data_IF_167715876427
#
_entry.id   IF_167715876427
#
_cell.length_a   1.000
_cell.length_b   1.000
_cell.length_c   1.000
_cell.angle_alpha   90.00
_cell.angle_beta   90.00
_cell.angle_gamma   90.00
#
_symmetry.space_group_name_H-M   'P 1'
#
loop_
_entity.id
_entity.type
_entity.pdbx_description
1 polymer ?
#
# COMPACT_ATOMS: atom_id res chain seq x y z
N UNK A 1 1.60 -22.59 30.69
CA UNK A 1 1.60 -22.66 29.45
C UNK A 1 2.14 -21.35 28.49
N UNK A 2 3.17 -21.29 27.37
CA UNK A 2 3.53 -20.38 26.65
C UNK A 2 2.45 -19.60 26.14
N UNK A 3 2.88 -18.08 26.39
CA UNK A 3 1.89 -16.77 26.01
C UNK A 3 2.20 -16.28 24.47
N UNK A 4 2.96 -17.00 24.08
CA UNK A 4 3.81 -16.94 22.92
C UNK A 4 2.87 -18.07 21.64
N UNK A 5 2.59 -17.53 20.66
CA UNK A 5 1.87 -18.23 19.20
C UNK A 5 3.31 -19.36 19.04
N UNK A 6 2.83 -20.34 18.75
CA UNK A 6 3.77 -21.51 18.34
C UNK A 6 5.62 -21.44 19.25
N UNK A 7 5.69 -20.56 20.31
CA UNK A 7 6.66 -20.20 20.90
C UNK A 7 7.15 -19.04 20.42
N UNK A 8 7.22 -18.58 19.29
CA UNK A 8 7.42 -17.22 18.97
C UNK A 8 7.39 -16.31 20.11
N UNK A 9 8.58 -15.64 20.70
CA UNK A 9 8.17 -14.76 21.71
C UNK A 9 7.89 -13.36 21.07
N UNK A 10 7.89 -13.37 19.74
CA UNK A 10 7.05 -11.70 19.40
C UNK A 10 5.53 -11.66 19.03
N UNK A 11 5.19 -12.92 18.99
CA UNK A 11 3.95 -13.07 18.87
C UNK A 11 3.16 -13.79 19.76
N UNK A 12 2.09 -13.21 20.13
CA UNK A 12 0.87 -13.22 20.97
C UNK A 12 0.17 -14.61 21.06
N UNK A 13 0.17 -15.17 21.92
CA UNK A 13 -0.91 -16.06 21.59
C UNK A 13 -2.22 -15.76 21.75
N UNK A 14 -3.91 -16.76 21.27
CA UNK A 14 -4.89 -16.61 22.14
C UNK A 14 -5.09 -16.52 23.05
N UNK A 15 -6.00 -15.78 23.77
CA UNK A 15 -6.67 -16.27 25.07
C UNK A 15 -5.45 -15.58 25.98
N UNK A 16 -4.33 -15.18 25.79
CA UNK A 16 -3.32 -14.20 26.15
C UNK A 16 -4.15 -13.28 27.32
N UNK A 17 -4.25 -13.50 28.86
CA UNK A 17 -4.39 -12.27 29.21
C UNK A 17 -3.34 -10.72 29.10
N UNK A 18 -4.27 -9.60 28.80
CA UNK A 18 -3.61 -8.82 29.20
C UNK A 18 -3.46 -7.66 30.48
N UNK A 19 -3.21 -7.50 31.39
CA UNK A 19 -3.49 -6.05 32.33
C UNK A 19 -2.46 -5.15 32.22
N UNK A 20 -3.90 -4.28 31.20
CA UNK A 20 -3.47 -2.99 31.27
C UNK A 20 -3.09 -1.81 32.24
N UNK A 21 -2.04 -0.98 32.14
CA UNK A 21 -2.01 0.49 32.83
C UNK A 21 -3.23 1.11 32.41
N UNK A 22 -3.38 2.00 33.40
CA UNK A 22 -4.06 3.43 32.70
C UNK A 22 -3.84 4.08 31.68
N UNK A 23 -2.07 4.21 31.85
CA UNK A 23 -1.72 5.13 30.53
C UNK A 23 -2.04 3.96 28.91
N UNK A 24 -1.89 2.94 29.33
CA UNK A 24 -1.88 1.63 28.01
C UNK A 24 -3.12 1.71 27.72
N UNK A 25 -4.12 2.07 28.45
CA UNK A 25 -5.81 2.10 28.07
C UNK A 25 -6.05 3.53 26.98
N UNK A 26 -5.62 4.93 27.77
CA UNK A 26 -5.59 6.32 27.48
C UNK A 26 -4.50 5.83 25.55
N UNK A 27 -3.61 5.41 25.82
CA UNK A 27 -2.99 5.09 24.78
C UNK A 27 -3.07 4.52 23.39
N UNK A 28 -3.76 3.11 23.76
CA UNK A 28 -4.39 2.63 22.65
C UNK A 28 -5.88 3.06 22.08
N UNK A 29 -6.36 4.05 22.91
CA UNK A 29 -7.41 4.50 22.40
C UNK A 29 -7.02 5.91 21.60
N UNK A 30 -6.31 6.35 21.68
CA UNK A 30 -5.69 7.12 20.90
C UNK A 30 -4.79 6.86 19.34
N UNK A 31 -4.27 5.66 19.61
CA UNK A 31 -4.10 4.86 18.88
C UNK A 31 -5.17 4.38 17.44
N UNK A 32 -6.13 3.53 18.52
CA UNK A 32 -7.09 3.47 17.44
C UNK A 32 -7.79 4.22 16.51
N UNK A 33 -7.73 5.63 17.43
CA UNK A 33 -9.05 6.97 16.65
C UNK A 33 -7.21 7.50 15.79
N UNK A 34 -6.30 7.24 15.50
CA UNK A 34 -5.40 8.79 14.88
C UNK A 34 -4.42 7.11 14.54
N UNK A 35 -4.63 6.54 13.02
CA UNK A 35 -3.64 5.72 12.38
C UNK A 35 -2.21 6.43 12.55
N UNK A 36 -2.02 8.00 12.25
CA UNK A 36 -0.96 8.53 12.08
C UNK A 36 -0.17 8.64 13.24
N UNK A 37 -0.62 8.84 14.60
CA UNK A 37 -0.12 8.39 15.81
C UNK A 37 0.31 7.12 15.94
N UNK A 38 -0.07 5.99 15.81
CA UNK A 38 0.19 4.90 16.05
C UNK A 38 1.12 4.48 14.65
N UNK A 39 1.34 4.56 13.83
CA UNK A 39 2.32 4.60 12.95
C UNK A 39 3.62 5.01 13.58
N UNK A 40 3.77 6.49 13.76
CA UNK A 40 4.88 6.94 14.18
C UNK A 40 5.27 6.73 15.34
N UNK A 41 4.42 6.27 16.19
CA UNK A 41 4.93 5.78 17.54
C UNK A 41 5.20 4.44 17.80
N UNK A 42 4.63 3.88 16.97
CA UNK A 42 4.69 1.83 17.27
C UNK A 42 5.43 1.18 16.06
N UNK A 43 5.65 1.90 14.67
CA UNK A 43 5.50 1.14 13.38
C UNK A 43 7.40 0.90 13.40
N UNK A 44 8.15 -0.19 13.26
CA UNK A 44 9.46 -0.20 13.18
C UNK A 44 9.49 -0.24 11.13
N UNK A 45 10.36 -0.10 10.91
CA UNK A 45 10.80 -0.30 9.57
C UNK A 45 12.27 -0.50 9.17
N UNK A 46 11.97 -1.38 8.21
CA UNK A 46 13.77 -1.80 7.77
C UNK A 46 14.37 -0.22 6.98
N UNK A 47 15.05 0.07 7.32
CA UNK A 47 16.41 0.93 6.50
C UNK A 47 17.25 0.04 6.07
N UNK A 48 17.95 0.37 4.80
CA UNK A 48 18.90 0.02 3.97
C UNK A 48 20.07 0.55 4.91
N UNK A 49 20.15 1.32 5.40
CA UNK A 49 21.39 1.59 6.22
C UNK A 49 21.53 1.74 7.30
N UNK A 50 20.27 1.76 8.16
CA UNK A 50 20.25 2.12 9.46
C UNK A 50 19.63 0.67 10.28
N UNK A 51 18.94 -0.43 9.43
CA UNK A 51 18.56 -1.70 9.87
C UNK A 51 16.89 -1.09 10.49
N UNK A 52 16.91 -1.85 11.74
CA UNK A 52 15.36 -1.92 12.16
C UNK A 52 15.54 0.04 12.96
N UNK A 53 14.57 0.46 12.36
CA UNK A 53 14.36 2.08 12.62
C UNK A 53 12.69 2.20 12.98
N UNK A 54 12.61 3.10 13.80
CA UNK A 54 11.29 3.69 13.93
C UNK A 54 11.05 4.45 12.34
N UNK A 55 9.32 4.55 12.08
CA UNK A 55 8.52 4.76 10.60
C UNK A 55 8.34 6.32 11.08
N UNK A 56 9.41 7.09 10.60
CA UNK A 56 9.12 8.70 10.68
C UNK A 56 8.93 8.89 9.20
N UNK A 57 7.22 9.12 9.75
CA UNK A 57 7.06 9.36 8.07
C UNK A 57 7.10 10.76 7.69
N UNK A 58 7.00 11.23 6.15
CA UNK A 58 7.21 12.27 5.21
C UNK A 58 6.05 13.29 5.04
N UNK A 59 5.95 14.28 4.83
CA UNK A 59 4.28 14.92 4.44
C UNK A 59 3.56 14.40 3.78
N UNK A 60 3.99 13.83 2.79
CA UNK A 60 3.43 12.94 1.50
C UNK A 60 2.97 11.54 2.09
N UNK A 61 3.07 10.96 2.94
CA UNK A 61 3.03 9.82 3.35
C UNK A 61 2.31 9.83 4.47
N UNK A 62 2.35 10.89 5.78
CA UNK A 62 0.60 11.57 6.12
C UNK A 62 -0.38 11.75 5.06
N UNK A 63 -0.58 12.35 3.93
CA UNK A 63 -1.04 12.53 3.22
C UNK A 63 -1.85 11.60 2.38
N UNK A 64 -0.83 10.43 2.58
CA UNK A 64 -1.44 9.44 1.78
C UNK A 64 -2.22 8.44 2.95
N UNK A 65 -1.83 8.18 4.32
CA UNK A 65 -2.62 7.83 5.25
C UNK A 65 -4.20 8.12 5.56
N UNK A 66 -4.18 10.13 5.33
CA UNK A 66 -4.91 10.56 5.80
C UNK A 66 -6.35 10.06 4.66
N UNK A 67 -5.77 10.07 3.54
CA UNK A 67 -6.64 10.37 2.42
C UNK A 67 -7.15 8.80 2.49
N UNK A 68 -6.37 7.81 2.67
CA UNK A 68 -6.90 6.14 2.63
C UNK A 68 -8.21 6.15 4.09
N UNK A 69 -7.34 6.89 5.17
CA UNK A 69 -8.00 7.05 6.06
C UNK A 69 -9.99 7.30 5.85
N UNK A 70 -9.72 8.64 5.39
CA UNK A 70 -11.48 9.32 5.11
C UNK A 70 -11.85 8.91 3.87
N UNK A 71 -11.61 8.28 3.31
CA UNK A 71 -11.99 7.63 1.80
C UNK A 71 -12.31 6.63 1.44
N UNK A 72 -12.87 5.99 0.12
CA UNK A 72 -13.42 4.57 -0.03
C UNK A 72 -12.28 4.31 -0.77
N UNK A 73 -12.22 5.05 -2.29
CA UNK A 73 -11.22 4.76 -3.07
C UNK A 73 -9.98 5.56 -2.87
N UNK A 74 -9.15 5.32 -3.33
CA UNK A 74 -7.48 6.16 -3.20
C UNK A 74 -6.31 5.47 -4.38
N UNK A 75 -6.72 6.35 -5.39
CA UNK A 75 -5.15 5.95 -6.20
C UNK A 75 -4.43 6.58 -6.01
N UNK A 76 -2.57 6.04 -6.00
CA UNK A 76 -1.74 6.90 -5.81
C UNK A 76 -0.56 6.48 -7.11
N UNK A 77 -0.23 7.90 -7.65
CA UNK A 77 1.16 7.57 -8.49
C UNK A 77 2.00 8.10 -8.14
N UNK A 78 3.01 7.17 -7.58
CA UNK A 78 4.50 7.79 -6.97
C UNK A 78 5.81 6.43 -7.51
N UNK A 79 6.56 7.76 -7.38
CA UNK A 79 7.76 7.52 -7.98
C UNK A 79 8.54 6.21 -7.09
N UNK A 80 9.22 5.36 -7.75
CA UNK A 80 10.30 4.15 -7.41
C UNK A 80 10.48 4.36 -5.89
N UNK A 81 10.45 3.82 -4.46
CA UNK A 81 11.49 3.46 -3.67
C UNK A 81 10.82 4.79 -2.69
N UNK A 82 9.73 5.58 -2.80
CA UNK A 82 8.92 6.24 -1.80
C UNK A 82 8.27 5.96 -1.07
N UNK A 83 9.11 4.95 -0.35
CA UNK A 83 7.91 4.03 0.75
C UNK A 83 6.46 3.83 0.54
N UNK A 84 6.30 3.53 -0.49
CA UNK A 84 4.33 3.58 -0.74
C UNK A 84 3.86 2.37 -0.53
N UNK A 85 4.44 1.29 -0.35
CA UNK A 85 4.08 0.16 0.33
C UNK A 85 4.13 0.06 1.33
N UNK A 86 5.22 0.55 1.93
CA UNK A 86 5.42 0.42 3.65
C UNK A 86 4.49 1.37 4.34
N UNK A 87 4.37 2.65 3.99
CA UNK A 87 3.07 3.91 4.45
C UNK A 87 1.77 2.82 4.65
N UNK A 88 1.23 2.16 3.07
CA UNK A 88 0.32 1.30 3.09
C UNK A 88 -0.22 0.55 4.08
N UNK A 89 1.01 -0.46 3.80
CA UNK A 89 1.24 -1.97 4.94
C UNK A 89 0.67 -1.37 6.29
N UNK A 90 1.29 -0.85 6.83
CA UNK A 90 0.80 -0.11 8.03
C UNK A 90 0.17 0.34 8.59
N UNK A 91 -0.79 1.40 8.12
CA UNK A 91 -2.14 1.42 7.85
C UNK A 91 -2.72 0.25 7.74
N UNK A 92 -2.57 -0.44 6.71
CA UNK A 92 -2.94 -1.90 6.62
C UNK A 92 -3.38 -2.74 7.87
N UNK A 93 -1.97 -2.38 9.28
CA UNK A 93 -1.89 -3.45 10.10
C UNK A 93 -2.64 -2.28 11.32
N UNK A 94 -2.60 -1.15 11.36
CA UNK A 94 -3.16 -0.39 11.97
C UNK A 94 -5.23 -0.62 12.07
N UNK A 95 -6.09 -0.73 10.70
CA UNK A 95 -7.23 -1.29 10.38
C UNK A 95 -7.14 -2.34 10.96
N UNK A 96 -6.43 -3.41 10.83
CA UNK A 96 -6.47 -5.01 11.32
C UNK A 96 -6.50 -5.36 12.56
N UNK A 97 -5.77 -4.16 13.57
CA UNK A 97 -5.89 -4.40 15.15
C UNK A 97 -7.10 -3.23 15.30
N UNK A 98 -7.22 -2.28 14.71
CA UNK A 98 -8.50 -1.72 15.68
C UNK A 98 -9.87 -1.74 15.21
N UNK A 99 -9.76 -3.02 14.04
CA UNK A 99 -11.23 -2.84 13.88
C UNK A 99 -11.37 -4.70 13.25
N UNK A 100 -12.15 -4.82 14.30
CA UNK A 100 -12.54 -6.21 14.88
C UNK A 100 -13.39 -6.69 13.40
N UNK A 101 -13.45 -8.06 12.78
CA UNK A 101 -13.92 -9.00 11.70
C UNK A 101 -13.41 -8.20 10.62
N UNK A 102 -12.53 -7.52 10.15
CA UNK A 102 -11.90 -7.07 8.81
C UNK A 102 -11.09 -8.21 8.37
N UNK A 103 -12.00 -8.13 6.98
CA UNK A 103 -10.94 -8.91 6.01
C UNK A 103 -9.91 -8.19 4.92
N UNK A 104 -9.20 -8.17 4.84
CA UNK A 104 -8.17 -7.32 4.33
C UNK A 104 -7.23 -8.38 3.40
N UNK A 105 -7.27 -7.62 2.13
CA UNK A 105 -6.58 -8.24 0.52
C UNK A 105 -5.74 -7.13 0.22
N UNK A 106 -3.89 -7.93 -0.03
CA UNK A 106 -2.82 -7.43 -0.27
C UNK A 106 -3.03 -8.11 -2.16
N UNK A 107 -2.84 -7.57 -2.97
CA UNK A 107 -2.43 -8.04 -4.11
C UNK A 107 -1.23 -7.62 -5.12
N UNK A 108 -0.72 -8.18 -5.88
CA UNK A 108 0.20 -7.38 -6.54
C UNK A 108 0.46 -8.27 -7.90
N UNK A 109 1.54 -7.69 -8.46
CA UNK A 109 1.03 -8.35 -10.10
C UNK A 109 2.16 -9.70 -10.00
N UNK A 110 3.02 -10.35 -8.78
CA UNK A 110 3.45 -11.87 -8.69
C UNK A 110 2.53 -11.97 -7.04
N UNK A 111 2.94 -13.01 -6.66
CA UNK A 111 2.47 -13.66 -5.44
C UNK A 111 3.80 -13.93 -4.64
N UNK A 112 4.80 -13.68 -5.32
CA UNK A 112 6.31 -13.42 -4.68
C UNK A 112 6.08 -12.15 -4.12
N UNK A 113 5.94 -10.64 -4.48
CA UNK A 113 5.84 -9.67 -4.26
C UNK A 113 4.57 -9.73 -3.41
N UNK A 114 3.27 -10.04 -3.43
CA UNK A 114 2.55 -9.77 -2.02
C UNK A 114 2.76 -10.60 -0.79
N UNK A 115 3.48 -11.82 -0.94
CA UNK A 115 4.07 -12.14 -0.13
C UNK A 115 5.06 -11.16 0.50
N UNK A 116 6.47 -10.91 0.00
CA UNK A 116 7.21 -10.19 0.46
C UNK A 116 6.71 -8.76 1.08
N UNK A 117 5.29 -8.33 0.81
CA UNK A 117 4.28 -6.64 1.61
C UNK A 117 4.34 -7.60 2.30
N UNK A 118 3.61 -8.48 2.68
CA UNK A 118 3.13 -9.59 3.69
C UNK A 118 4.14 -9.73 4.94
N UNK A 119 4.81 -10.17 4.94
CA UNK A 119 6.38 -10.26 5.31
C UNK A 119 6.72 -9.05 5.55
N UNK A 120 6.87 -7.58 5.31
CA UNK A 120 7.30 -6.21 5.74
C UNK A 120 6.05 -5.75 7.09
N UNK A 121 4.51 -6.15 7.04
CA UNK A 121 3.77 -6.34 7.77
C UNK A 121 3.73 -6.68 8.78
N UNK A 122 4.26 -8.03 8.52
CA UNK A 122 4.25 -9.25 10.01
C UNK A 122 5.38 -8.52 10.89
N UNK A 123 6.88 -8.18 10.20
CA UNK A 123 7.70 -7.83 10.82
C UNK A 123 7.51 -6.16 11.57
N UNK A 124 6.55 -5.20 10.65
CA UNK A 124 5.58 -4.49 11.87
C UNK A 124 5.24 -5.05 12.84
N UNK A 125 4.75 -5.74 13.15
CA UNK A 125 3.60 -6.30 14.17
C UNK A 125 4.51 -7.25 15.18
N UNK A 126 5.47 -7.41 14.67
CA UNK A 126 6.27 -8.37 15.60
C UNK A 126 7.50 -7.42 16.39
N UNK A 127 7.29 -6.32 15.83
CA UNK A 127 7.74 -5.08 16.89
C UNK A 127 7.07 -4.49 17.38
N UNK A 128 5.58 -5.13 17.60
CA UNK A 128 4.80 -4.06 18.19
C UNK A 128 4.70 -4.68 20.11
N UNK A 129 4.47 -3.75 21.27
CA UNK A 129 4.67 -3.90 22.16
C UNK A 129 3.41 -5.21 22.17
N UNK A 130 3.74 -6.21 23.48
CA UNK A 130 2.65 -7.17 23.38
C UNK A 130 1.09 -6.77 24.15
N UNK A 131 0.97 -5.84 24.66
CA UNK A 131 -0.05 -4.96 25.17
C UNK A 131 -1.03 -4.69 23.87
N UNK A 132 -0.07 -4.31 22.78
CA UNK A 132 -1.22 -4.03 21.77
C UNK A 132 -1.47 -4.80 20.96
N UNK A 133 -0.81 -5.91 20.66
CA UNK A 133 -0.91 -7.14 20.12
C UNK A 133 -2.08 -7.74 20.02
N UNK A 134 -2.90 -8.22 19.43
CA UNK A 134 -4.00 -9.17 19.23
C UNK A 134 -3.29 -10.74 19.33
N UNK A 135 -4.41 -11.66 19.60
CA UNK A 135 -3.87 -13.01 19.61
C UNK A 135 -3.67 -13.43 17.89
N UNK A 136 -2.31 -14.50 17.84
CA UNK A 136 -2.18 -15.10 16.70
C UNK A 136 -3.16 -15.97 16.45
N UNK A 137 -4.15 -16.54 15.46
CA UNK A 137 -4.71 -17.56 15.32
C UNK A 137 -3.72 -18.53 14.07
N UNK A 138 -3.65 -17.36 12.97
CA UNK A 138 -3.01 -18.24 12.10
C UNK A 138 -1.53 -16.98 11.80
N UNK A 139 -0.69 -17.50 11.32
CA UNK A 139 0.12 -16.78 10.43
C UNK A 139 1.42 -17.94 9.77
N UNK A 140 1.16 -17.36 8.79
CA UNK A 140 2.01 -17.98 7.77
C UNK A 140 2.33 -16.63 6.25
N UNK A 141 3.31 -16.99 5.42
CA UNK A 141 3.72 -16.41 4.18
C UNK A 141 2.47 -15.91 3.31
N UNK A 142 0.93 -16.36 3.39
CA UNK A 142 0.21 -15.80 2.36
C UNK A 142 -0.95 -15.49 3.05
N UNK A 143 -1.21 -15.40 4.76
CA UNK A 143 -1.29 -15.22 4.97
C UNK A 143 -1.85 -14.88 6.95
N UNK A 144 -2.70 -13.96 7.30
CA UNK A 144 -2.67 -13.92 8.63
C UNK A 144 -3.85 -13.65 9.49
N UNK A 145 -4.30 -14.57 10.75
CA UNK A 145 -5.54 -14.05 11.32
C UNK A 145 -5.18 -14.05 12.69
N UNK A 146 -6.12 -12.75 13.25
CA UNK A 146 -6.24 -12.45 14.24
C UNK A 146 -7.00 -12.80 15.17
N UNK A 147 -7.37 -12.74 16.51
CA UNK A 147 -7.49 -13.39 17.45
C UNK A 147 -9.56 -12.15 17.55
N UNK A 148 -9.18 -11.08 17.16
CA UNK A 148 -10.80 -10.36 16.81
C UNK A 148 -11.09 -10.80 15.70
N UNK A 149 -10.63 -11.73 15.21
CA UNK A 149 -11.06 -12.25 13.73
C UNK A 149 -10.91 -11.31 12.61
N UNK A 150 -9.85 -10.73 12.78
CA UNK A 150 -9.16 -9.82 11.37
C UNK A 150 -8.12 -11.16 10.52
N UNK A 151 -8.56 -10.90 9.15
CA UNK A 151 -7.46 -11.63 8.60
C UNK A 151 -7.00 -10.75 7.46
N UNK A 152 -5.88 -11.02 7.04
CA UNK A 152 -4.86 -10.21 5.94
C UNK A 152 -4.23 -11.51 5.18
N UNK A 153 -4.85 -11.46 3.82
CA UNK A 153 -4.53 -11.96 2.94
C UNK A 153 -3.72 -11.58 1.98
N UNK A 154 -2.07 -12.35 1.29
CA UNK A 154 -1.53 -12.04 0.20
C UNK A 154 -1.47 -12.68 -1.00
N UNK A 155 -2.00 -12.11 -2.12
CA UNK A 155 -2.35 -12.94 -3.45
C UNK A 155 -1.62 -11.90 -5.02
N UNK A 156 -1.50 -13.15 -5.83
CA UNK A 156 -1.31 -12.06 -7.29
C UNK A 156 -2.99 -11.44 -7.31
N UNK A 157 -2.77 -10.43 -8.09
CA UNK A 157 -3.99 -9.98 -9.02
C UNK A 157 -4.29 -10.78 -10.21
N UNK A 158 -5.35 -11.72 -10.18
CA UNK A 158 -5.94 -12.23 -11.08
C UNK A 158 -7.67 -12.28 -10.76
N UNK A 159 -7.96 -12.45 -11.92
CA UNK A 159 -9.73 -12.42 -11.82
C UNK A 159 -10.59 -13.52 -10.97
N UNK A 160 -9.66 -14.05 -10.15
CA UNK A 160 -10.27 -15.14 -9.17
C UNK A 160 -9.70 -14.78 -7.73
N UNK A 161 -8.72 -13.99 -7.66
CA UNK A 161 -7.38 -13.88 -6.58
C UNK A 161 -8.61 -13.50 -5.02
N UNK A 162 -9.46 -12.94 -5.18
CA UNK A 162 -10.35 -12.76 -3.95
C UNK A 162 -11.99 -12.99 -4.31
N UNK A 163 -12.17 -13.55 -5.47
CA UNK A 163 -13.33 -13.94 -5.98
C UNK A 163 -14.50 -14.61 -4.99
N UNK A 164 -15.45 -14.13 -4.62
CA UNK A 164 -16.61 -15.05 -3.52
C UNK A 164 -16.11 -14.58 -2.02
N UNK A 165 -15.29 -14.07 -1.53
CA UNK A 165 -14.77 -13.25 -0.69
C UNK A 165 -15.12 -11.43 -0.05
N UNK A 166 -15.68 -11.17 1.03
CA UNK A 166 -16.45 -10.10 1.68
C UNK A 166 -14.95 -9.58 2.08
N UNK A 167 -14.20 -8.46 1.28
CA UNK A 167 -13.09 -7.46 1.99
C UNK A 167 -13.70 -6.05 2.44
N UNK A 168 -12.98 -5.33 3.74
CA UNK A 168 -13.02 -4.16 4.12
C UNK A 168 -12.08 -3.41 3.52
N UNK A 169 -10.83 -3.76 3.08
CA UNK A 169 -9.98 -3.49 2.37
C UNK A 169 -9.38 -4.23 1.01
N UNK A 170 -9.26 -3.97 0.16
CA UNK A 170 -8.18 -4.15 -1.34
C UNK A 170 -7.07 -3.56 -1.19
N UNK A 171 -6.29 -4.05 -1.58
CA UNK A 171 -4.69 -3.31 -1.73
C UNK A 171 -4.16 -4.03 -2.98
N UNK A 172 -3.98 -2.72 -3.84
CA UNK A 172 -3.48 -3.30 -4.76
C UNK A 172 -1.76 -2.61 -5.30
N UNK A 173 -0.99 -3.00 -5.38
CA UNK A 173 0.30 -2.96 -5.34
C UNK A 173 1.32 -3.26 -6.77
N UNK A 174 1.40 -1.93 -7.13
CA UNK A 174 2.16 -1.60 -8.63
C UNK A 174 1.13 -2.27 -9.55
N UNK A 175 0.38 -1.62 -9.48
CA UNK A 175 -1.14 -2.04 -10.23
C UNK A 175 -0.77 -1.99 -12.03
N UNK A 176 -0.34 -0.99 -12.08
CA UNK A 176 0.22 -0.96 -13.50
C UNK A 176 1.29 -1.80 -13.83
N UNK A 177 1.78 -2.47 -13.48
CA UNK A 177 2.55 -3.96 -13.77
C UNK A 177 1.78 -5.07 -14.06
N UNK A 178 0.41 -4.96 -13.92
CA UNK A 178 -0.72 -5.91 -13.94
C UNK A 178 -0.99 -6.38 -15.23
N UNK A 179 -0.68 -7.42 -15.99
CA UNK A 179 -1.18 -7.24 -17.71
C UNK A 179 -2.70 -6.67 -17.52
N UNK A 180 -2.87 -5.87 -19.03
CA UNK A 180 -4.23 -5.35 -18.92
C UNK A 180 -5.58 -5.85 -19.16
N UNK A 181 -5.60 -7.19 -19.75
CA UNK A 181 -6.53 -8.17 -19.71
C UNK A 181 -6.56 -9.07 -18.65
N UNK A 182 -6.24 -9.24 -17.40
CA UNK A 182 -5.98 -9.59 -16.39
C UNK A 182 -6.56 -8.58 -15.54
N UNK A 183 -6.02 -7.15 -15.58
CA UNK A 183 -6.82 -6.28 -14.98
C UNK A 183 -8.02 -6.01 -14.72
N UNK A 184 -8.62 -5.87 -16.13
CA UNK A 184 -9.62 -5.45 -16.74
C UNK A 184 -10.88 -6.63 -16.17
N UNK A 185 -10.45 -8.19 -16.02
CA UNK A 185 -10.95 -9.18 -16.19
C UNK A 185 -10.94 -8.88 -14.25
N UNK A 186 -10.26 -8.49 -13.79
CA UNK A 186 -10.30 -8.39 -12.09
C UNK A 186 -11.16 -7.38 -11.81
N UNK A 187 -11.26 -5.97 -12.11
CA UNK A 187 -11.96 -5.11 -11.80
C UNK A 187 -13.70 -5.50 -12.15
N UNK A 188 -14.00 -6.47 -12.90
CA UNK A 188 -15.04 -6.82 -13.78
C UNK A 188 -15.37 -7.85 -12.44
N UNK A 189 -14.53 -8.21 -11.80
CA UNK A 189 -14.89 -9.66 -10.89
C UNK A 189 -15.09 -9.14 -9.67
N UNK A 190 -14.09 -8.73 -9.26
CA UNK A 190 -14.56 -7.86 -7.91
C UNK A 190 -14.91 -6.65 -7.26
N UNK A 191 -15.31 -5.50 -8.66
CA UNK A 191 -16.25 -4.64 -8.23
C UNK A 191 -17.42 -4.83 -7.61
N UNK A 192 -18.33 -5.70 -8.25
CA UNK A 192 -19.63 -6.38 -7.25
C UNK A 192 -19.14 -6.44 -5.90
N UNK A 193 -18.34 -6.74 -5.16
CA UNK A 193 -18.05 -6.71 -3.75
C UNK A 193 -18.00 -5.81 -3.29
N UNK A 194 -17.45 -5.32 -4.01
CA UNK A 194 -16.95 -3.56 -3.63
C UNK A 194 -17.78 -2.53 -3.27
N UNK A 195 -18.73 -2.80 -4.21
CA UNK A 195 -19.89 -2.05 -4.36
C UNK A 195 -21.21 -2.79 -3.42
N UNK A 196 -20.65 -3.43 -3.11
CA UNK A 196 -22.11 -4.12 -2.24
C UNK A 196 -21.86 -3.51 -0.47
N UNK A 197 -20.57 -2.83 -0.47
CA UNK A 197 -20.03 -2.43 0.97
C UNK A 197 -20.25 -0.64 0.94
N UNK A 198 -20.69 -0.10 2.05
CA UNK A 198 -20.62 1.52 2.52
C UNK A 198 -19.51 2.05 2.52
N UNK A 199 -18.86 1.14 3.36
CA UNK A 199 -16.92 1.39 4.07
C UNK A 199 -16.49 0.27 3.33
N UNK A 200 -16.42 -0.08 2.13
CA UNK A 200 -15.21 -1.14 2.00
C UNK A 200 -14.19 0.07 1.34
N UNK A 201 -12.68 -0.18 1.52
CA UNK A 201 -11.73 0.52 0.57
C UNK A 201 -11.28 0.01 -0.38
N UNK A 202 -10.71 0.43 -1.55
CA UNK A 202 -9.85 0.19 -2.32
C UNK A 202 -8.69 0.97 -2.32
N UNK A 203 -7.29 0.79 -2.37
CA UNK A 203 -6.74 1.49 -2.49
C UNK A 203 -5.41 1.01 -3.88
N UNK A 204 -5.38 1.60 -4.50
CA UNK A 204 -4.55 1.66 -5.57
C UNK A 204 -3.28 1.81 -5.48
N UNK A 205 -2.14 1.51 -5.73
CA UNK A 205 -0.34 2.53 -5.54
C UNK A 205 0.34 1.68 -6.80
N UNK A 206 0.89 2.64 -7.83
CA UNK A 206 1.91 2.36 -8.45
C UNK A 206 2.84 3.24 -9.46
N UNK A 207 4.09 3.21 -9.88
CA UNK A 207 4.76 3.45 -10.19
C UNK A 207 4.29 3.79 -11.50
N UNK A 208 3.77 4.56 -12.67
CA UNK A 208 3.13 4.28 -14.00
C UNK A 208 4.06 3.72 -14.73
N UNK A 209 3.24 2.69 -15.69
CA UNK A 209 3.70 1.88 -16.35
C UNK A 209 3.09 1.84 -18.06
N UNK A 210 3.27 2.50 -18.93
CA UNK A 210 2.36 2.15 -19.92
C UNK A 210 1.11 3.57 -19.87
N UNK A 211 -0.19 3.07 -20.67
CA UNK A 211 -1.27 3.68 -21.08
C UNK A 211 -2.31 2.41 -21.16
N UNK A 212 -2.14 1.72 -19.72
CA UNK A 212 -2.99 0.52 -19.27
C UNK A 212 -4.73 1.52 -17.81
N UNK A 213 -4.59 -0.11 -17.76
CA UNK A 213 -5.99 0.03 -16.93
C UNK A 213 -5.80 1.38 -15.39
N UNK A 214 -4.58 1.20 -14.93
CA UNK A 214 -4.00 2.19 -14.25
C UNK A 214 -3.91 3.21 -14.30
N UNK A 215 -3.01 3.70 -15.54
CA UNK A 215 -3.24 4.83 -16.54
C UNK A 215 -4.90 5.70 -16.52
N UNK A 216 -5.70 4.60 -17.13
CA UNK A 216 -7.42 5.20 -17.58
C UNK A 216 -8.36 5.59 -16.02
N UNK A 217 -7.55 4.57 -14.94
CA UNK A 217 -8.43 5.21 -13.58
C UNK A 217 -8.09 6.41 -13.23
N UNK A 218 -6.67 6.52 -13.01
CA UNK A 218 -5.74 7.88 -12.40
C UNK A 218 -6.47 9.36 -13.71
N UNK A 219 -6.88 9.14 -14.84
CA UNK A 219 -7.05 10.14 -15.38
C UNK A 219 -8.16 10.46 -15.79
N UNK A 220 -9.02 9.69 -15.32
CA UNK A 220 -10.47 9.33 -14.57
C UNK A 220 -10.46 9.96 -13.14
N UNK A 221 -9.84 9.82 -12.94
CA UNK A 221 -10.12 10.39 -11.57
C UNK A 221 -9.81 11.87 -11.20
N UNK A 222 -8.34 12.28 -12.19
CA UNK A 222 -8.01 13.64 -12.78
C UNK A 222 -9.09 14.76 -12.82
N UNK A 223 -9.67 13.67 -13.79
CA UNK A 223 -11.07 14.65 -14.66
C UNK A 223 -12.52 14.56 -13.66
N UNK A 224 -12.71 14.13 -12.64
CA UNK A 224 -13.85 13.25 -11.50
C UNK A 224 -14.44 12.73 -12.46
N UNK A 225 -14.16 11.87 -12.95
CA UNK A 225 -14.88 10.32 -13.97
C UNK A 225 -15.41 9.71 -12.86
N UNK A 226 -14.75 9.26 -12.00
CA UNK A 226 -14.62 8.29 -10.82
C UNK A 226 -14.32 8.91 -9.40
N UNK A 227 -14.89 7.73 -8.71
CA UNK A 227 -14.63 8.45 -7.16
C UNK A 227 -13.68 8.01 -6.54
N UNK A 228 -12.32 7.79 -7.48
CA UNK A 228 -10.92 7.82 -6.83
C UNK A 228 -10.62 9.32 -6.28
N UNK A 229 -9.90 9.36 -5.00
CA UNK A 229 -9.19 10.28 -4.80
C UNK A 229 -7.77 10.05 -5.55
N UNK A 230 -6.89 11.27 -6.45
CA UNK A 230 -5.32 10.61 -6.58
C UNK A 230 -4.38 11.45 -5.96
N UNK A 231 -3.43 10.58 -5.73
CA UNK A 231 -2.80 11.18 -4.94
C UNK A 231 -1.22 11.30 -6.22
N UNK A 232 -0.61 12.52 -6.43
CA UNK A 232 0.48 12.05 -6.96
C UNK A 232 1.76 12.58 -6.04
N UNK A 233 2.71 12.10 -5.90
CA UNK A 233 4.17 12.46 -5.60
C UNK A 233 5.11 12.87 -6.30
N UNK A 234 5.84 13.61 -6.64
CA UNK A 234 7.03 14.33 -7.45
C UNK A 234 8.27 13.59 -6.66
N UNK A 235 9.33 13.25 -7.90
CA UNK A 235 10.33 12.36 -7.20
C UNK A 235 11.43 13.62 -5.96
N UNK A 236 10.96 14.41 -6.08
CA UNK A 236 12.12 15.49 -5.25
C UNK A 236 10.97 15.92 -4.14
N UNK A 237 9.98 15.36 -3.92
CA UNK A 237 9.70 15.60 -2.32
C UNK A 237 9.92 14.04 -1.45
N UNK A 238 10.67 13.09 -2.14
CA UNK A 238 11.14 12.32 -1.88
C UNK A 238 12.69 12.92 -0.89
N UNK A 239 12.72 12.86 0.52
CA UNK A 239 13.97 13.02 0.91
C UNK A 239 15.38 12.66 0.18
N UNK A 240 16.33 13.23 0.45
CA UNK A 240 17.48 13.13 -0.15
C UNK A 240 17.62 13.24 -1.59
N UNK A 241 16.52 13.32 -2.45
CA UNK A 241 16.56 13.52 -3.88
C UNK A 241 16.25 14.82 -4.50
N UNK A 242 17.47 15.43 -4.86
CA UNK A 242 17.94 16.85 -5.38
C UNK A 242 17.88 16.84 -6.65
N UNK A 243 18.26 17.97 -7.49
CA UNK A 243 18.62 17.78 -9.25
C UNK A 243 20.14 17.34 -9.13
N UNK A 244 21.16 17.33 -8.11
CA UNK A 244 22.45 16.46 -7.97
C UNK A 244 22.03 15.06 -8.24
N UNK A 245 21.51 14.28 -7.29
CA UNK A 245 21.20 13.30 -7.16
C UNK A 245 20.27 12.65 -8.73
N UNK A 246 19.32 13.69 -8.92
CA UNK A 246 18.82 12.99 -10.86
C UNK A 246 19.74 12.94 -11.70
N UNK A 247 20.88 14.17 -11.66
CA UNK A 247 22.02 13.77 -12.35
C UNK A 247 22.48 12.85 -12.44
N UNK A 248 23.15 12.47 -11.32
CA UNK A 248 23.61 11.27 -10.53
C UNK A 248 22.96 9.63 -11.03
N UNK A 249 21.72 9.97 -11.15
CA UNK A 249 20.44 8.84 -11.80
C UNK A 249 20.67 8.67 -12.96
N UNK A 250 20.41 9.62 -13.40
CA UNK A 250 20.80 9.18 -15.20
C UNK A 250 21.92 8.89 -15.48
N UNK A 251 22.69 9.40 -15.07
CA UNK A 251 24.58 8.90 -15.83
C UNK A 251 24.75 7.56 -15.41
N UNK A 252 23.90 7.12 -13.99
CA UNK A 252 24.25 5.22 -13.98
C UNK A 252 22.99 4.75 -14.27
N UNK A 253 22.34 5.19 -15.27
CA UNK A 253 21.38 4.73 -15.83
C UNK A 253 20.68 5.59 -17.01
N UNK A 254 19.71 5.53 -17.76
CA UNK A 254 19.30 6.76 -18.60
C UNK A 254 17.97 7.84 -18.45
N UNK A 255 18.30 8.73 -19.32
CA UNK A 255 17.36 9.84 -18.76
C UNK A 255 15.57 9.02 -18.83
N UNK A 256 16.08 7.87 -20.19
CA UNK A 256 14.69 6.96 -20.38
C UNK A 256 13.59 6.28 -19.16
N UNK A 257 14.97 5.89 -18.51
CA UNK A 257 15.10 4.73 -17.18
C UNK A 257 14.36 6.18 -16.03
N UNK A 258 15.32 7.18 -15.85
CA UNK A 258 14.88 8.03 -14.94
C UNK A 258 12.92 8.47 -15.00
N UNK A 259 12.75 8.86 -16.34
CA UNK A 259 11.09 9.21 -16.96
C UNK A 259 10.36 8.24 -16.33
N UNK A 260 10.73 7.29 -16.60
CA UNK A 260 9.74 5.99 -16.47
C UNK A 260 9.89 5.70 -15.11
N UNK A 261 10.81 5.34 -14.27
CA UNK A 261 11.00 5.16 -12.09
C UNK A 261 10.41 5.98 -11.69
N UNK A 262 11.23 7.73 -11.86
CA UNK A 262 10.92 8.94 -10.88
C UNK A 262 10.21 10.09 -11.43
N UNK A 263 10.28 9.77 -12.50
CA UNK A 263 9.43 11.31 -12.98
C UNK A 263 7.82 11.29 -13.27
N UNK A 264 7.44 9.85 -13.58
CA UNK A 264 6.07 9.25 -13.26
C UNK A 264 5.25 9.97 -14.41
N UNK A 265 5.87 10.34 -15.44
CA UNK A 265 5.31 10.97 -16.88
C UNK A 265 3.62 10.59 -16.98
N UNK A 266 3.03 12.09 -17.50
CA UNK A 266 1.72 11.20 -17.54
C UNK A 266 1.14 11.22 -19.15
N UNK A 267 0.10 11.25 -20.11
CA UNK A 267 -0.16 10.94 -21.33
C UNK A 267 0.09 12.64 -21.92
N UNK A 268 -0.10 13.26 -20.80
CA UNK A 268 -0.24 14.91 -21.53
C UNK A 268 1.25 15.40 -21.40
N UNK A 269 2.10 14.66 -20.79
CA UNK A 269 3.73 14.91 -20.98
C UNK A 269 3.94 15.22 -22.65
N UNK A 270 4.68 16.09 -23.48
CA UNK A 270 5.16 16.81 -24.36
C UNK A 270 6.37 16.36 -24.76
N UNK A 271 6.59 15.36 -25.50
CA UNK A 271 8.15 14.56 -26.10
C UNK A 271 8.11 15.26 -27.31
N UNK A 272 9.21 15.79 -27.58
CA UNK A 272 10.07 15.73 -29.03
C UNK A 272 10.45 14.53 -29.74
N UNK A 273 9.62 14.28 -30.77
CA UNK A 273 9.78 13.50 -32.04
C UNK A 273 10.08 14.03 -33.18
N UNK A 274 10.79 13.35 -33.96
CA UNK A 274 11.39 13.53 -35.65
C UNK A 274 10.17 14.44 -36.37
N UNK A 275 8.90 14.60 -35.84
CA UNK A 275 7.78 14.90 -36.71
C UNK A 275 7.40 16.57 -35.90
N UNK A 276 8.31 16.80 -34.60
CA UNK A 276 7.76 17.72 -33.49
C UNK A 276 7.20 17.42 -32.47
N UNK A 277 7.06 18.59 -31.31
CA UNK A 277 6.63 17.82 -29.85
C UNK A 277 5.41 17.48 -29.89
N UNK A 278 5.05 16.73 -29.34
CA UNK A 278 3.70 16.07 -29.49
C UNK A 278 3.42 15.18 -27.47
N UNK A 279 2.24 15.03 -27.96
CA UNK A 279 2.04 14.24 -26.35
C UNK A 279 2.15 13.24 -25.92
N UNK A 280 2.82 12.51 -25.33
CA UNK A 280 2.87 10.63 -25.16
C UNK A 280 1.82 9.91 -25.38
N UNK A 281 0.56 10.55 -24.67
CA UNK A 281 -0.72 9.98 -25.65
C UNK A 281 -1.08 9.66 -26.85
N UNK A 282 -0.85 10.73 -27.49
CA UNK A 282 -1.24 10.87 -29.13
C UNK A 282 -0.40 10.16 -29.89
N UNK A 283 0.89 10.09 -29.27
CA UNK A 283 2.13 9.52 -29.83
C UNK A 283 1.71 7.92 -30.12
N UNK A 284 1.39 7.62 -28.89
CA UNK A 284 1.04 6.12 -28.48
C UNK A 284 -0.27 5.45 -28.95
N UNK A 285 -1.47 6.61 -29.67
CA UNK A 285 -2.38 6.05 -30.68
C UNK A 285 -2.14 6.05 -32.09
N UNK A 286 -0.57 6.31 -32.25
CA UNK A 286 0.23 6.14 -33.54
C UNK A 286 0.49 4.73 -34.03
N UNK A 287 0.71 4.51 -32.76
CA UNK A 287 1.58 2.99 -32.68
C UNK A 287 0.73 1.61 -33.02
#
# INVERSE_FOLDING_TARGET
MSENYLGNPNLKKINTPVEYTQEQIVEYQKCANNPLHFMESYIKIVSLDEGLVPFKMYGFQKKIVDTIHNNRFTICKLPRQSGKSTTTISYLLHYALFNPNSNIAILANKSSTARDILGRLQLAYENLPKWMQQGVINWNKGNIELENKSTIVAAATSSSAIRGGSYNIIFLDEFAFVPTNIAESFFSSVYPTISAGSKTKMIIVSTPYGMNQFYKLWTDAENKRNDYIPIEVHWSEVPGRDEAWKEQTIRNTSEEQFQQEFECVDGNTIVETEDGKIKIEDLYKKL
#
